data_IF_490392942166
#
_entry.id   IF_490392942166
#
_cell.length_a   1.000
_cell.length_b   1.000
_cell.length_c   1.000
_cell.angle_alpha   90.00
_cell.angle_beta   90.00
_cell.angle_gamma   90.00
#
_symmetry.space_group_name_H-M   'P 1'
#
loop_
_entity.id
_entity.type
_entity.pdbx_description
1 polymer ?
#
# COMPACT_ATOMS: atom_id res chain seq x y z
N UNK A 1 1.58 -7.42 -0.92
CA UNK A 1 0.16 -6.61 -1.93
C UNK A 1 -0.79 -6.20 -1.27
N UNK A 2 -1.29 -6.76 -0.15
CA UNK A 2 -2.26 -5.94 0.52
C UNK A 2 -2.00 -4.93 1.12
N UNK A 3 -0.82 -4.42 1.88
CA UNK A 3 -0.18 -3.05 2.09
C UNK A 3 -0.01 -2.07 1.19
N UNK A 4 -0.09 -2.53 0.13
CA UNK A 4 0.33 -1.55 -0.94
C UNK A 4 -1.13 -1.08 -1.44
N UNK A 5 -2.20 -1.78 -1.81
CA UNK A 5 -3.67 -1.74 -1.55
C UNK A 5 -4.10 -0.77 -0.65
N UNK A 6 -3.86 -0.70 0.80
CA UNK A 6 -4.22 -0.27 2.01
C UNK A 6 -3.64 1.08 1.80
N UNK A 7 -2.61 1.49 1.16
CA UNK A 7 -1.60 2.51 1.42
C UNK A 7 -2.13 3.74 -0.18
N UNK A 8 -2.13 2.86 -1.07
CA UNK A 8 -3.42 3.86 -2.25
C UNK A 8 -4.35 4.58 -1.48
N UNK A 9 -5.32 3.31 -1.48
CA UNK A 9 -6.88 3.77 -0.54
C UNK A 9 -6.57 4.64 0.57
N UNK A 10 -5.57 4.22 1.20
CA UNK A 10 -5.59 5.78 2.40
C UNK A 10 -4.93 7.56 1.57
N UNK A 11 -4.10 7.27 0.48
CA UNK A 11 -3.76 8.27 -0.09
C UNK A 11 -4.99 9.05 -0.80
N UNK A 12 -6.27 8.18 -1.42
CA UNK A 12 -7.41 8.01 -2.15
C UNK A 12 -8.35 8.96 -1.02
N UNK A 13 -7.87 8.53 0.41
CA UNK A 13 -9.82 8.85 1.23
C UNK A 13 -8.90 10.50 1.67
N UNK A 14 -7.30 10.70 1.89
CA UNK A 14 -6.65 11.54 2.06
C UNK A 14 -6.87 12.99 0.92
N UNK A 15 -8.04 12.82 0.00
CA UNK A 15 -8.02 13.36 -1.43
C UNK A 15 -7.26 13.96 -2.43
N UNK A 16 -6.12 12.72 -2.11
CA UNK A 16 -5.11 12.56 -3.45
C UNK A 16 -5.14 12.07 -4.68
N UNK A 17 -5.17 13.06 -5.78
CA UNK A 17 -5.43 12.46 -7.32
C UNK A 17 -4.71 13.36 -8.24
N UNK A 18 -4.56 12.59 -9.27
CA UNK A 18 -3.34 13.15 -10.64
C UNK A 18 -2.09 13.78 -9.36
N UNK A 19 -1.06 12.69 -9.01
CA UNK A 19 -0.34 12.58 -8.30
C UNK A 19 0.75 11.32 -8.02
N UNK A 20 1.84 11.72 -8.68
CA UNK A 20 2.82 10.48 -8.75
C UNK A 20 3.30 10.52 -7.01
N UNK A 21 3.73 9.00 -6.68
CA UNK A 21 3.98 8.70 -5.12
C UNK A 21 5.47 7.95 -5.43
N UNK A 22 5.90 8.55 -4.45
CA UNK A 22 7.13 6.82 -4.21
C UNK A 22 6.63 6.01 -3.06
N UNK A 23 6.73 5.05 -3.20
CA UNK A 23 6.47 3.62 -1.92
C UNK A 23 7.89 2.81 -2.08
N UNK A 24 8.48 3.22 -0.37
CA UNK A 24 9.36 1.88 -0.04
C UNK A 24 8.50 0.62 0.41
N UNK A 25 9.57 -0.13 -0.20
CA UNK A 25 9.33 -1.85 0.22
C UNK A 25 10.61 -2.38 0.79
N UNK A 26 10.33 -3.32 1.62
CA UNK A 26 11.60 -4.24 1.91
C UNK A 26 10.67 -5.56 1.43
N UNK A 27 10.48 -5.51 0.36
CA UNK A 27 9.61 -6.81 -0.16
C UNK A 27 10.13 -7.06 -1.55
N UNK A 28 11.00 -7.88 -1.63
CA UNK A 28 11.09 -7.52 -3.30
C UNK A 28 10.45 -8.46 -4.43
N UNK A 29 9.77 -9.33 -3.62
CA UNK A 29 8.65 -10.19 -4.46
C UNK A 29 7.22 -8.69 -4.22
N UNK A 30 7.12 -7.81 -3.60
CA UNK A 30 5.88 -6.52 -3.82
C UNK A 30 6.53 -5.91 -5.02
N UNK A 31 7.81 -5.27 -4.72
CA UNK A 31 8.58 -4.71 -5.75
C UNK A 31 8.48 -5.43 -6.94
N UNK A 32 8.88 -6.35 -7.28
CA UNK A 32 9.33 -7.13 -8.62
C UNK A 32 7.59 -7.16 -9.23
N UNK A 33 6.26 -7.69 -8.48
CA UNK A 33 5.19 -7.62 -8.70
C UNK A 33 4.54 -6.49 -9.41
N UNK A 34 4.47 -5.13 -8.86
CA UNK A 34 4.30 -3.74 -9.45
C UNK A 34 5.26 -3.49 -10.39
N UNK A 35 6.52 -3.73 -10.52
CA UNK A 35 7.36 -3.18 -11.81
C UNK A 35 7.11 -4.39 -13.22
N UNK A 36 6.36 -5.60 -13.05
CA UNK A 36 6.22 -6.02 -13.65
C UNK A 36 5.00 -6.04 -14.18
N UNK A 37 3.91 -5.39 -13.43
CA UNK A 37 2.67 -5.12 -13.35
C UNK A 37 1.45 -6.61 -13.35
N UNK A 38 2.32 -7.60 -12.86
CA UNK A 38 1.32 -8.72 -12.72
C UNK A 38 2.16 -10.05 -11.59
N UNK A 39 1.21 -10.71 -10.49
CA UNK A 39 2.15 -11.73 -10.21
C UNK A 39 2.07 -13.22 -10.14
N UNK A 40 3.16 -14.18 -9.79
CA UNK A 40 2.48 -15.72 -9.81
C UNK A 40 1.41 -15.83 -9.27
N UNK A 41 1.87 -15.32 -7.92
CA UNK A 41 0.09 -15.58 -7.11
C UNK A 41 -1.50 -15.12 -7.66
N UNK A 42 -1.96 -15.95 -7.77
CA UNK A 42 -3.38 -15.76 -7.99
C UNK A 42 -3.99 -14.60 -7.15
N UNK A 43 -3.89 -14.73 -6.28
CA UNK A 43 -4.59 -13.53 -4.74
C UNK A 43 -3.36 -12.82 -4.60
N UNK A 44 -2.57 -12.70 -4.84
CA UNK A 44 -1.49 -11.32 -5.05
C UNK A 44 -1.60 -10.54 -5.99
N UNK A 45 -2.04 -11.40 -7.68
CA UNK A 45 -2.41 -11.16 -8.72
C UNK A 45 -3.72 -10.25 -9.29
N UNK A 46 -4.94 -10.74 -8.29
CA UNK A 46 -6.41 -9.92 -7.85
C UNK A 46 -6.07 -8.85 -7.33
N UNK A 47 -5.55 -8.59 -5.86
CA UNK A 47 -4.67 -7.15 -5.27
C UNK A 47 -3.68 -6.63 -6.24
N UNK A 48 -3.25 -7.04 -6.87
CA UNK A 48 -2.49 -5.88 -7.99
C UNK A 48 -3.18 -5.23 -9.26
N UNK A 49 -4.64 -6.32 -9.17
CA UNK A 49 -5.33 -5.28 -10.34
C UNK A 49 -6.08 -4.73 -9.83
N UNK A 50 -6.70 -4.85 -8.19
CA UNK A 50 -7.15 -3.14 -7.64
C UNK A 50 -6.48 -2.35 -7.50
N UNK A 51 -5.19 -2.44 -7.29
CA UNK A 51 -3.98 -1.67 -7.19
C UNK A 51 -4.25 -0.57 -8.13
N UNK A 52 -4.11 -1.34 -9.37
CA UNK A 52 -4.06 -0.86 -11.01
C UNK A 52 -5.16 -0.08 -11.43
N UNK A 53 -6.10 -0.40 -10.93
CA UNK A 53 -7.72 0.11 -11.29
C UNK A 53 -7.54 1.18 -10.47
N UNK A 54 -7.20 1.77 -8.89
CA UNK A 54 -7.52 2.29 -8.68
C UNK A 54 -6.24 3.82 -8.82
N UNK A 55 -5.06 3.07 -9.41
CA UNK A 55 -4.29 4.29 -10.34
C UNK A 55 -4.81 4.96 -11.38
N UNK A 56 -5.79 4.61 -11.80
CA UNK A 56 -6.52 4.81 -13.78
C UNK A 56 -7.81 5.26 -12.52
N UNK A 57 -8.37 4.89 -12.03
CA UNK A 57 -9.92 5.95 -11.13
C UNK A 57 -9.43 7.32 -10.63
N UNK A 58 -8.47 7.27 -10.07
CA UNK A 58 -7.53 8.50 -9.53
C UNK A 58 -6.73 9.51 -10.25
N UNK A 59 -6.12 8.88 -11.17
CA UNK A 59 -5.27 9.59 -11.89
C UNK A 59 -3.60 9.03 -11.24
N UNK A 60 -3.38 8.15 -9.96
CA UNK A 60 -2.23 7.96 -9.32
C UNK A 60 -1.38 7.39 -10.12
N UNK A 61 0.30 7.70 -9.91
CA UNK A 61 1.58 6.80 -10.44
C UNK A 61 2.39 6.55 -8.74
N UNK A 62 2.97 5.27 -9.05
CA UNK A 62 3.70 4.95 -8.10
C UNK A 62 4.83 4.36 -8.60
N UNK A 63 5.77 4.98 -8.26
CA UNK A 63 7.34 4.11 -8.09
C UNK A 63 7.52 3.25 -7.17
N UNK A 64 7.81 2.07 -6.94
CA UNK A 64 7.96 1.05 -5.86
C UNK A 64 9.13 1.02 -5.79
N UNK A 65 10.00 1.57 -4.77
CA UNK A 65 11.64 1.10 -4.58
C UNK A 65 11.89 0.28 -3.25
N UNK A 66 13.08 -0.68 -3.58
CA UNK A 66 13.51 -1.39 -2.57
C UNK A 66 14.07 -0.65 -1.50
N UNK A 67 14.10 -0.93 0.18
CA UNK A 67 14.85 -0.69 0.41
C UNK A 67 15.07 -2.06 1.39
N UNK A 68 16.10 -1.91 2.58
CA UNK A 68 17.19 -2.88 3.39
C UNK A 68 15.49 -2.67 4.76
N UNK A 69 15.18 -3.54 5.38
CA UNK A 69 14.47 -3.70 6.66
C UNK A 69 14.60 -2.64 7.82
N UNK A 70 15.41 -2.46 7.65
CA UNK A 70 16.25 -1.63 9.11
C UNK A 70 15.98 -0.30 8.44
N UNK A 71 15.96 0.23 7.17
CA UNK A 71 15.58 1.31 6.71
C UNK A 71 14.28 1.85 6.45
N UNK A 72 13.33 0.87 6.58
CA UNK A 72 11.97 0.63 6.29
C UNK A 72 10.94 1.30 7.65
N UNK A 73 10.98 2.68 7.30
CA UNK A 73 10.49 3.16 8.15
C UNK A 73 8.42 3.12 8.54
N UNK A 74 8.43 1.94 8.02
CA UNK A 74 6.68 1.20 7.95
C UNK A 74 6.80 0.41 8.68
N UNK A 75 8.05 -0.61 9.11
CA UNK A 75 8.21 -1.52 10.17
C UNK A 75 7.57 -1.34 11.50
N UNK A 76 8.14 -0.28 12.27
CA UNK A 76 7.39 0.33 13.15
C UNK A 76 6.11 0.39 13.48
N UNK A 77 5.35 1.41 12.21
CA UNK A 77 4.01 0.84 12.16
C UNK A 77 3.32 -0.33 11.95
N UNK A 78 3.78 -0.88 11.34
CA UNK A 78 3.44 -2.34 11.04
C UNK A 78 3.50 -3.27 12.49
N UNK A 79 4.17 -2.95 13.49
CA UNK A 79 4.17 -3.50 14.54
C UNK A 79 3.53 -2.80 15.45
N UNK A 80 2.62 -2.20 15.24
CA UNK A 80 1.65 -0.91 16.17
C UNK A 80 2.75 -0.01 16.94
N UNK A 81 3.47 0.05 16.28
CA UNK A 81 4.21 1.27 17.04
C UNK A 81 3.86 2.49 15.96
N UNK A 82 2.74 3.10 16.52
CA UNK A 82 2.43 3.91 15.76
C UNK A 82 3.35 5.47 15.57
N UNK A 83 3.65 6.63 14.53
CA UNK A 83 4.18 7.38 14.84
C UNK A 83 3.40 8.54 15.58
N UNK A 84 3.94 9.74 15.17
CA UNK A 84 3.13 10.91 16.10
C UNK A 84 1.68 11.17 15.30
N UNK A 85 0.58 11.67 16.13
CA UNK A 85 -0.55 11.69 15.16
C UNK A 85 -0.31 12.88 13.88
N UNK A 86 0.63 13.58 14.17
CA UNK A 86 0.57 14.53 12.84
C UNK A 86 1.28 14.37 11.45
N UNK A 87 1.73 13.04 11.67
CA UNK A 87 2.54 11.85 10.92
C UNK A 87 1.22 10.89 10.15
N UNK A 88 0.15 10.98 10.57
CA UNK A 88 -1.19 9.86 10.62
C UNK A 88 -1.86 10.23 9.66
N UNK A 89 -3.11 9.75 9.07
CA UNK A 89 -4.00 10.64 7.96
C UNK A 89 -5.36 10.15 9.02
N UNK A 90 -5.90 11.71 8.92
CA UNK A 90 -7.06 12.23 9.45
C UNK A 90 -7.95 10.68 10.06
N UNK A 91 -8.26 10.17 8.51
CA UNK A 91 -9.46 8.80 8.69
C UNK A 91 -8.72 7.32 8.15
N UNK A 92 -8.86 6.69 8.59
CA UNK A 92 -8.91 5.20 7.88
C UNK A 92 -9.28 5.02 6.63
N UNK A 93 -8.44 4.19 5.53
CA UNK A 93 -9.40 4.13 4.44
C UNK A 93 -10.28 3.12 4.67
N UNK A 94 -10.98 2.84 3.76
CA UNK A 94 -12.23 1.97 4.01
C UNK A 94 -11.77 0.96 3.59
N UNK A 95 -11.27 -0.36 4.29
CA UNK A 95 -11.04 -1.15 4.20
C UNK A 95 -11.76 -2.29 3.18
N UNK A 96 -11.55 -3.08 1.82
CA UNK A 96 -12.33 -3.92 1.13
C UNK A 96 -12.52 -4.75 1.55
N UNK A 97 -13.94 -5.91 1.17
CA UNK A 97 -13.92 -7.27 1.97
C UNK A 97 -13.02 -8.62 1.59
N UNK A 98 -12.34 -7.95 0.22
CA UNK A 98 -11.31 -8.75 -0.16
C UNK A 98 -9.87 -8.72 0.58
N UNK A 99 -9.78 -7.86 1.05
CA UNK A 99 -8.65 -7.65 2.33
C UNK A 99 -9.36 -8.63 3.76
N UNK A 100 -10.35 -7.82 4.31
CA UNK A 100 -10.45 -8.23 5.77
C UNK A 100 -9.36 -9.76 6.52
N UNK A 101 -9.60 -10.35 5.62
CA UNK A 101 -9.16 -11.70 5.91
C UNK A 101 -7.59 -11.69 6.51
N UNK A 102 -6.55 -10.72 6.19
CA UNK A 102 -5.61 -9.98 5.78
C UNK A 102 -5.24 -9.51 6.43
N UNK A 103 -5.82 -8.74 7.34
CA UNK A 103 -5.74 -7.35 8.27
C UNK A 103 -5.84 -7.78 9.37
N UNK A 104 -5.22 -7.48 10.47
CA UNK A 104 -6.18 -7.48 12.06
C UNK A 104 -5.78 -6.04 12.74
N UNK A 105 -6.77 -5.47 13.61
CA UNK A 105 -6.72 -4.35 13.88
C UNK A 105 -5.43 -4.51 15.10
N UNK A 106 -4.99 -3.25 14.91
CA UNK A 106 -3.69 -2.62 15.74
C UNK A 106 -4.53 -2.35 17.25
N UNK A 107 -4.39 -2.88 18.23
CA UNK A 107 -4.72 -2.95 19.66
C UNK A 107 -3.56 -1.77 20.54
#
# INVERSE_FOLDING_TARGET
MVAVELAVRALVAAGHRNKHFVLRSDNQGVVGALAAGRSRGRQENSILQHILQLFDDHSIWLTIVYVPTADNIADGPSRGVLPTQELQFEAPPRVPPHLVDFIVPVT
#
